data_IF_634724401317
#
_entry.id   IF_634724401317
#
_cell.length_a   1.000
_cell.length_b   1.000
_cell.length_c   1.000
_cell.angle_alpha   90.00
_cell.angle_beta   90.00
_cell.angle_gamma   90.00
#
_symmetry.space_group_name_H-M   'P 1'
#
loop_
_entity.id
_entity.type
_entity.pdbx_description
1 polymer ?
#
# COMPACT_ATOMS: atom_id res chain seq x y z
N UNK A 1 -21.78 -23.95 -3.85
CA UNK A 1 -20.89 -22.56 -5.17
C UNK A 1 -19.36 -22.48 -4.44
N UNK A 2 -18.26 -23.23 -5.10
CA UNK A 2 -16.96 -22.78 -4.09
C UNK A 2 -16.49 -21.93 -5.03
N UNK A 3 -17.05 -20.84 -3.47
CA UNK A 3 -16.05 -19.75 -3.72
C UNK A 3 -14.88 -19.22 -3.91
N UNK A 4 -13.71 -20.32 -4.10
CA UNK A 4 -12.40 -20.30 -4.09
C UNK A 4 -11.41 -20.09 -4.95
N UNK A 5 -11.74 -19.58 -6.18
CA UNK A 5 -11.57 -18.81 -7.76
C UNK A 5 -10.99 -17.50 -7.32
N UNK A 6 -11.01 -16.83 -6.35
CA UNK A 6 -11.26 -15.26 -6.51
C UNK A 6 -9.83 -14.84 -5.52
N UNK A 7 -9.18 -15.63 -5.15
CA UNK A 7 -8.53 -15.38 -3.80
C UNK A 7 -6.79 -15.14 -3.97
N UNK A 8 -6.69 -14.74 -4.88
CA UNK A 8 -4.89 -14.34 -5.17
C UNK A 8 -4.72 -13.05 -6.09
N UNK A 9 -5.57 -11.99 -5.76
CA UNK A 9 -4.97 -10.44 -6.58
C UNK A 9 -4.07 -10.33 -5.46
N UNK A 10 -4.03 -10.59 -4.65
CA UNK A 10 -2.76 -9.99 -3.09
C UNK A 10 -2.23 -10.85 -3.08
N UNK A 11 -0.62 -10.38 -3.03
CA UNK A 11 0.14 -11.54 -1.80
C UNK A 11 1.08 -10.67 -1.30
N UNK A 12 1.09 -11.13 0.08
CA UNK A 12 2.06 -9.87 1.15
C UNK A 12 3.36 -9.91 0.59
N UNK A 13 4.06 -10.91 -0.06
CA UNK A 13 5.37 -11.09 -0.36
C UNK A 13 5.52 -10.20 -1.55
N UNK A 14 4.59 -10.12 -2.78
CA UNK A 14 4.49 -9.15 -3.72
C UNK A 14 4.75 -7.69 -3.66
N UNK A 15 3.57 -7.42 -2.07
CA UNK A 15 3.46 -6.07 -1.72
C UNK A 15 5.26 -5.41 -1.45
N UNK A 16 5.64 -6.10 -0.54
CA UNK A 16 6.72 -5.67 -0.01
C UNK A 16 7.82 -5.28 -1.11
N UNK A 17 8.00 -6.48 -1.53
CA UNK A 17 9.19 -6.83 -3.24
C UNK A 17 8.68 -5.76 -3.92
N UNK A 18 7.72 -5.00 -3.70
CA UNK A 18 7.02 -3.95 -4.92
C UNK A 18 7.55 -2.21 -4.46
N UNK A 19 7.16 -2.65 -3.38
CA UNK A 19 6.96 -1.22 -2.92
C UNK A 19 8.15 -1.08 -1.98
N UNK A 20 8.92 -1.24 -1.40
CA UNK A 20 10.27 -1.45 -0.43
C UNK A 20 11.40 -0.66 -1.52
N UNK A 21 11.20 -1.19 -2.42
CA UNK A 21 12.58 -0.42 -3.30
C UNK A 21 12.68 0.87 -3.95
N UNK A 22 11.15 0.84 -4.13
CA UNK A 22 10.88 2.07 -4.53
C UNK A 22 9.72 3.29 -4.13
N UNK A 23 9.88 3.36 -2.81
CA UNK A 23 9.18 3.71 -1.56
C UNK A 23 9.33 5.39 -1.74
N UNK A 24 10.94 5.53 -2.00
CA UNK A 24 10.88 7.13 -2.40
C UNK A 24 10.24 7.95 -3.46
N UNK A 25 10.14 7.02 -4.52
CA UNK A 25 9.34 7.28 -5.36
C UNK A 25 7.86 7.37 -5.54
N UNK A 26 7.29 6.12 -4.81
CA UNK A 26 5.75 6.33 -4.95
C UNK A 26 5.49 7.69 -4.21
N UNK A 27 6.06 7.96 -3.34
CA UNK A 27 5.58 9.01 -2.12
C UNK A 27 5.44 9.14 -0.92
N UNK A 28 5.81 9.61 -0.10
CA UNK A 28 5.13 9.09 1.66
C UNK A 28 3.63 8.78 1.51
N UNK A 29 3.24 9.94 1.26
CA UNK A 29 1.49 10.10 0.87
C UNK A 29 0.63 8.43 0.49
N UNK A 30 0.88 8.17 -0.66
CA UNK A 30 0.59 6.96 -1.17
C UNK A 30 0.84 5.69 -0.48
N UNK A 31 2.12 5.32 -0.27
CA UNK A 31 2.61 4.48 1.01
C UNK A 31 1.56 4.46 2.36
N UNK A 32 1.72 5.65 2.49
CA UNK A 32 0.68 5.56 4.05
C UNK A 32 -0.66 5.16 3.90
N UNK A 33 -1.03 5.20 2.63
CA UNK A 33 -2.70 4.94 2.42
C UNK A 33 -3.12 3.32 2.09
N UNK A 34 -1.75 2.85 1.54
CA UNK A 34 -1.44 1.70 0.94
C UNK A 34 -1.06 0.70 2.25
N UNK A 35 -0.42 1.38 3.07
CA UNK A 35 0.06 0.83 4.81
C UNK A 35 -1.25 0.86 5.48
N UNK A 36 -1.89 1.97 5.44
CA UNK A 36 -3.30 1.67 6.03
C UNK A 36 -4.08 0.41 5.98
N UNK A 37 -4.17 0.25 4.45
CA UNK A 37 -4.96 -0.93 3.92
C UNK A 37 -4.41 -2.49 4.40
N UNK A 38 -3.23 -2.13 4.32
CA UNK A 38 -2.62 -3.61 4.66
C UNK A 38 -2.24 -3.96 6.33
N UNK A 39 -2.23 -2.85 7.20
CA UNK A 39 -2.56 -3.18 8.42
C UNK A 39 -3.47 -3.64 8.73
N UNK A 40 -4.82 -2.54 7.81
CA UNK A 40 -6.11 -2.88 8.17
C UNK A 40 -6.72 -4.30 7.88
N UNK A 41 -6.42 -4.84 7.03
CA UNK A 41 -6.71 -6.12 6.63
C UNK A 41 -5.99 -7.29 7.57
N UNK A 42 -5.37 -7.31 8.32
CA UNK A 42 -4.26 -8.08 9.06
C UNK A 42 -5.14 -7.83 10.17
N UNK A 43 -5.73 -7.41 10.66
CA UNK A 43 -6.54 -7.09 11.84
C UNK A 43 -7.80 -8.67 12.38
N UNK A 44 -7.95 -8.89 13.70
CA UNK A 44 -8.69 -10.00 14.22
C UNK A 44 -9.89 -8.80 13.69
N UNK A 45 -10.14 -7.66 13.94
CA UNK A 45 -11.21 -6.61 13.78
C UNK A 45 -11.94 -6.55 12.92
N UNK A 46 -11.18 -6.49 11.84
CA UNK A 46 -11.77 -6.30 10.35
C UNK A 46 -12.54 -7.25 9.69
N UNK A 47 -13.99 -7.26 9.30
CA UNK A 47 -15.03 -8.28 9.07
C UNK A 47 -14.43 -8.58 7.80
N UNK A 48 -15.09 -9.98 7.68
CA UNK A 48 -14.44 -10.75 6.14
C UNK A 48 -14.97 -9.77 5.40
N UNK A 49 -16.09 -9.23 5.16
CA UNK A 49 -16.44 -8.42 3.56
C UNK A 49 -15.39 -7.48 3.65
N UNK A 50 -14.82 -6.44 4.51
CA UNK A 50 -13.58 -5.12 4.43
C UNK A 50 -12.67 -5.98 4.39
N UNK A 51 -12.75 -7.03 4.74
CA UNK A 51 -10.95 -7.50 4.02
C UNK A 51 -11.30 -8.14 2.45
N UNK A 52 -11.89 -8.11 2.17
CA UNK A 52 -12.45 -8.31 0.55
C UNK A 52 -12.29 -7.27 -0.32
N UNK A 53 -12.99 -6.13 -0.11
CA UNK A 53 -12.68 -4.67 -0.42
C UNK A 53 -11.23 -4.31 -0.62
N UNK A 54 -10.77 -4.51 1.06
CA UNK A 54 -9.15 -3.76 0.94
C UNK A 54 -8.48 -5.31 0.00
N UNK A 55 -8.48 -6.49 0.18
CA UNK A 55 -7.51 -6.97 -0.91
C UNK A 55 -8.00 -6.74 -2.44
N UNK A 56 -9.00 -6.19 -2.66
CA UNK A 56 -9.35 -5.82 -4.24
C UNK A 56 -8.27 -4.55 -4.44
N UNK A 57 -9.21 -3.56 -3.42
CA UNK A 57 -7.78 -2.11 -3.60
C UNK A 57 -6.45 -2.44 -3.61
N UNK A 58 -5.80 -3.13 -3.06
CA UNK A 58 -4.00 -3.45 -2.59
C UNK A 58 -4.36 -4.40 -3.83
N UNK A 59 -4.68 -5.52 -4.26
CA UNK A 59 -4.46 -6.06 -5.60
C UNK A 59 -4.15 -5.02 -6.34
N UNK A 60 -5.11 -4.01 -7.17
CA UNK A 60 -5.32 -2.79 -8.15
C UNK A 60 -4.22 -1.94 -7.84
N UNK A 61 -3.59 -1.93 -6.81
CA UNK A 61 -2.63 -0.65 -6.62
C UNK A 61 -1.41 -1.83 -6.95
N UNK A 62 -1.25 -2.73 -6.92
CA UNK A 62 0.41 -3.72 -7.14
C UNK A 62 -0.31 -4.29 -8.19
N UNK A 63 -0.76 -4.60 -9.01
CA UNK A 63 -1.05 -4.86 -10.64
C UNK A 63 -0.84 -3.91 -11.19
N UNK A 64 -0.98 -2.74 -11.60
CA UNK A 64 -0.68 -1.62 -12.27
C UNK A 64 1.32 -0.77 -11.89
N UNK A 65 1.71 -1.18 -11.18
CA UNK A 65 3.14 -1.47 -10.43
C UNK A 65 3.96 -2.42 -12.08
N UNK A 66 3.27 -3.45 -12.17
CA UNK A 66 3.72 -4.41 -13.10
C UNK A 66 3.86 -3.93 -14.67
N UNK A 67 2.85 -2.98 -14.56
CA UNK A 67 3.10 -2.74 -16.14
C UNK A 67 3.59 -0.83 -16.68
N UNK A 68 4.41 -0.70 -15.35
CA UNK A 68 5.07 0.64 -15.43
C UNK A 68 5.78 0.79 -16.57
N UNK A 69 6.12 -0.20 -17.35
CA UNK A 69 7.71 0.15 -18.35
C UNK A 69 7.14 0.53 -19.85
N UNK A 70 5.72 0.03 -19.86
CA UNK A 70 5.39 0.95 -21.10
C UNK A 70 4.35 2.13 -21.19
N UNK A 71 4.01 2.47 -20.13
CA UNK A 71 2.82 3.38 -20.41
C UNK A 71 2.88 4.54 -20.16
N UNK A 72 4.17 5.37 -20.03
CA UNK A 72 4.95 6.43 -19.54
C UNK A 72 3.78 7.54 -20.53
N UNK A 73 3.29 7.37 -21.30
CA UNK A 73 2.48 9.08 -22.21
C UNK A 73 1.13 8.82 -22.10
N UNK A 74 0.41 7.59 -21.48
CA UNK A 74 -1.12 8.47 -21.99
C UNK A 74 -1.87 8.21 -20.65
N UNK A 75 -1.77 8.08 -19.25
CA UNK A 75 -2.85 7.67 -18.25
C UNK A 75 -2.65 8.58 -17.40
N UNK A 76 -3.86 9.40 -17.45
CA UNK A 76 -4.69 10.05 -16.70
C UNK A 76 -4.61 9.51 -14.96
N UNK A 77 -3.94 10.41 -14.09
CA UNK A 77 -3.64 9.67 -12.88
C UNK A 77 -5.35 9.89 -11.92
N UNK A 78 -6.24 10.38 -11.95
CA UNK A 78 -7.32 10.30 -11.46
C UNK A 78 -7.91 8.83 -11.31
N UNK A 79 -8.15 7.89 -11.94
CA UNK A 79 -8.69 6.45 -11.50
C UNK A 79 -7.82 5.77 -10.59
N UNK A 80 -7.01 5.93 -10.51
CA UNK A 80 -6.24 4.97 -9.50
C UNK A 80 -6.52 5.02 -7.96
N UNK A 81 -6.05 6.56 -7.70
CA UNK A 81 -6.17 7.34 -6.22
C UNK A 81 -7.94 7.03 -5.95
N UNK A 82 -9.11 7.28 -7.07
CA UNK A 82 -10.34 7.35 -6.63
C UNK A 82 -10.64 5.79 -6.16
N UNK A 83 -10.54 4.71 -6.76
CA UNK A 83 -10.36 3.78 -6.47
C UNK A 83 -9.58 3.15 -4.64
N UNK A 84 -8.62 3.72 -4.35
CA UNK A 84 -8.01 3.54 -3.35
C UNK A 84 -8.38 4.31 -1.63
N UNK A 85 -8.93 6.08 -2.39
CA UNK A 85 -9.93 6.67 -1.76
C UNK A 85 -10.99 6.12 -1.29
N UNK A 86 -11.82 5.23 -2.30
CA UNK A 86 -13.35 4.69 -1.82
C UNK A 86 -12.93 4.07 -0.92
N UNK A 87 -11.68 2.55 -1.25
CA UNK A 87 -11.77 1.55 -0.31
C UNK A 87 -11.23 2.07 1.19
N UNK A 88 -10.40 3.25 1.07
CA UNK A 88 -10.41 3.63 2.34
C UNK A 88 -11.26 4.11 2.88
N UNK A 89 -12.23 4.83 2.27
CA UNK A 89 -13.44 5.37 2.78
C UNK A 89 -14.37 4.30 3.69
N UNK A 90 -14.27 3.23 2.66
CA UNK A 90 -15.59 2.22 3.18
C UNK A 90 -14.86 1.43 4.13
N UNK A 91 -13.91 1.54 4.55
CA UNK A 91 -12.86 0.45 5.66
C UNK A 91 -12.46 1.53 6.67
N UNK A 92 -12.77 3.08 6.56
CA UNK A 92 -12.32 3.97 7.37
C UNK A 92 -12.54 3.54 9.05
N UNK A 93 -13.51 2.51 9.00
CA UNK A 93 -13.85 2.08 10.61
C UNK A 93 -12.57 1.34 11.16
N UNK A 94 -12.16 0.63 10.54
CA UNK A 94 -11.00 -0.85 10.56
C UNK A 94 -9.92 0.48 10.76
N UNK A 95 -9.55 1.45 10.51
CA UNK A 95 -7.92 1.90 10.60
C UNK A 95 -7.87 2.60 11.67
N UNK A 96 -7.51 1.86 12.48
CA UNK A 96 -7.44 2.06 14.30
C UNK A 96 -6.01 2.92 14.53
N UNK A 97 -5.68 3.32 15.61
CA UNK A 97 -4.37 3.92 16.03
C UNK A 97 -3.44 2.79 15.67
N UNK A 98 -3.75 1.85 15.86
CA UNK A 98 -2.67 0.64 15.76
C UNK A 98 -2.34 0.21 14.45
N UNK A 99 -3.26 0.79 13.98
CA UNK A 99 -3.31 0.04 11.88
C UNK A 99 -1.98 1.61 11.22
N UNK A 100 -2.68 2.78 12.05
CA UNK A 100 -1.56 3.84 12.01
C UNK A 100 -0.21 3.97 12.40
N UNK A 101 0.10 3.33 13.72
CA UNK A 101 1.25 3.14 14.07
C UNK A 101 1.85 3.06 12.98
N UNK A 102 1.67 1.59 12.82
CA UNK A 102 2.12 0.30 12.51
C UNK A 102 2.98 0.52 11.24
N UNK A 103 1.46 1.61 10.32
CA UNK A 103 2.54 2.18 8.87
C UNK A 103 3.31 3.45 8.97
N UNK A 104 2.95 4.38 10.26
CA UNK A 104 4.18 5.46 10.16
C UNK A 104 4.98 4.91 10.70
N UNK A 105 5.51 3.87 11.98
CA UNK A 105 6.74 3.00 11.75
C UNK A 105 7.24 2.68 10.72
N UNK A 106 6.68 1.96 9.67
CA UNK A 106 7.16 1.34 8.22
C UNK A 106 7.27 2.49 7.51
N UNK A 107 6.74 3.56 7.27
CA UNK A 107 7.35 4.64 6.88
C UNK A 107 8.51 5.57 7.20
N UNK A 108 8.73 5.11 8.50
CA UNK A 108 9.91 6.05 9.19
C UNK A 108 11.04 5.20 8.54
N UNK A 109 10.84 4.15 8.64
CA UNK A 109 11.93 2.94 8.23
C UNK A 109 12.54 3.31 6.78
N UNK A 110 11.40 3.25 5.60
CA UNK A 110 11.61 3.31 4.40
C UNK A 110 11.89 4.78 4.29
N UNK A 111 11.84 6.02 5.10
CA UNK A 111 12.27 7.79 4.75
C UNK A 111 13.41 8.05 5.89
N UNK A 112 13.95 7.04 6.66
CA UNK A 112 14.93 7.75 7.40
C UNK A 112 15.71 8.14 6.19
N UNK A 113 16.73 9.22 6.59
CA UNK A 113 17.53 9.90 5.56
C UNK A 113 18.92 8.71 5.88
N UNK A 114 19.77 8.35 4.67
CA UNK A 114 20.87 7.75 4.79
C UNK A 114 21.72 8.25 5.98
N UNK A 115 22.31 7.97 6.91
CA UNK A 115 23.63 8.85 7.69
C UNK A 115 23.96 9.04 6.29
N UNK A 116 24.27 10.43 6.84
CA UNK A 116 24.92 11.76 5.95
C UNK A 116 26.33 11.04 6.49
N UNK A 117 27.35 10.52 5.20
CA UNK A 117 28.53 10.08 6.33
C UNK A 117 29.27 11.85 7.04
N UNK A 118 29.61 11.59 8.44
CA UNK A 118 29.83 12.74 9.60
C UNK A 118 31.44 13.28 8.50
N UNK A 119 31.13 14.57 7.78
CA UNK A 119 31.94 14.91 7.48
C UNK A 119 33.58 14.87 8.34
N UNK A 120 34.55 14.08 7.62
CA UNK A 120 35.57 14.45 8.27
C UNK A 120 36.18 15.50 8.10
N UNK A 121 36.29 16.38 8.71
CA UNK A 121 37.07 17.71 8.34
C UNK A 121 38.64 16.58 8.41
N UNK A 122 39.39 16.80 7.15
CA UNK A 122 40.90 16.59 7.32
C UNK A 122 41.42 17.67 5.95
#
# INVERSE_FOLDING_TARGET
MDTTRYQSLFTKKGFWQKLGPRARSIGRETLEKALYLYYAVQSPLTPKWAKRVIYGALGYFILPLDAIPDLAPVLGYTDDLSVMAAALATVAFYITPDVKAQAQQKLDQWFKAPDRPAYTDA
#
